data_IF_531293747513
#
_entry.id   IF_531293747513
#
_cell.length_a   1.000
_cell.length_b   1.000
_cell.length_c   1.000
_cell.angle_alpha   90.00
_cell.angle_beta   90.00
_cell.angle_gamma   90.00
#
_symmetry.space_group_name_H-M   'P 1'
#
loop_
_entity.id
_entity.type
_entity.pdbx_description
1 polymer ?
#
# COMPACT_ATOMS: atom_id res chain seq x y z
N UNK A 1 10.67 6.38 -1.10
CA UNK A 1 10.29 7.96 -0.90
C UNK A 1 10.19 8.91 -2.91
N UNK A 2 9.97 9.69 -2.79
CA UNK A 2 9.64 10.45 -4.28
C UNK A 2 11.34 11.04 -4.04
N UNK A 3 11.95 10.56 -5.26
CA UNK A 3 13.03 11.10 -5.57
C UNK A 3 12.71 12.70 -6.58
N UNK A 4 13.32 13.35 -6.90
CA UNK A 4 13.05 14.70 -7.21
C UNK A 4 12.34 14.22 -8.78
N UNK A 5 13.16 13.68 -9.89
CA UNK A 5 12.80 13.03 -10.72
C UNK A 5 11.34 12.57 -10.72
N UNK A 6 10.88 11.93 -9.78
CA UNK A 6 9.55 11.22 -9.74
C UNK A 6 8.16 12.55 -9.22
N UNK A 7 9.02 13.44 -8.57
CA UNK A 7 8.06 14.53 -8.02
C UNK A 7 7.89 15.30 -9.51
N UNK A 8 8.94 15.52 -10.78
CA UNK A 8 9.02 16.25 -11.83
C UNK A 8 8.31 15.60 -12.54
N UNK A 9 8.02 14.16 -12.72
CA UNK A 9 7.11 13.75 -13.60
C UNK A 9 5.58 13.66 -13.12
N UNK A 10 5.26 13.34 -11.97
CA UNK A 10 4.00 13.50 -10.89
C UNK A 10 3.52 14.62 -11.57
N UNK A 11 4.42 15.67 -11.67
CA UNK A 11 3.96 17.37 -11.53
C UNK A 11 3.57 17.64 -13.19
N UNK A 12 4.58 16.86 -14.39
CA UNK A 12 4.15 17.18 -15.66
C UNK A 12 2.82 16.58 -16.14
N UNK A 13 2.06 17.40 -16.31
CA UNK A 13 0.45 17.33 -16.60
C UNK A 13 -0.30 17.58 -18.39
N UNK A 14 1.19 17.68 -18.93
CA UNK A 14 1.57 18.03 -20.42
C UNK A 14 0.22 17.02 -21.61
N UNK A 15 0.85 15.99 -21.36
CA UNK A 15 -0.19 14.24 -21.87
C UNK A 15 -1.08 13.93 -21.10
N UNK A 16 -1.26 14.76 -19.82
CA UNK A 16 -2.77 14.54 -18.72
C UNK A 16 -4.15 14.69 -19.68
N UNK A 17 -4.93 13.97 -19.89
CA UNK A 17 -6.24 14.31 -20.23
C UNK A 17 -6.41 13.40 -21.27
N UNK A 18 -8.33 13.60 -21.91
CA UNK A 18 -8.66 13.18 -23.14
C UNK A 18 -8.01 13.66 -24.61
N UNK A 19 -8.22 12.57 -25.15
CA UNK A 19 -8.51 12.71 -26.46
C UNK A 19 -9.77 12.20 -27.45
N UNK A 20 -9.40 13.35 -28.14
CA UNK A 20 -11.19 12.90 -29.23
C UNK A 20 -10.48 12.59 -30.47
N UNK A 21 -11.85 11.41 -30.67
CA UNK A 21 -11.77 10.30 -31.43
C UNK A 21 -10.02 9.36 -31.98
N UNK A 22 -9.86 8.89 -30.25
CA UNK A 22 -8.63 8.73 -30.71
C UNK A 22 -8.75 7.02 -31.51
N UNK A 23 -7.29 7.12 -32.29
CA UNK A 23 -7.40 5.53 -33.33
C UNK A 23 -7.00 4.45 -32.53
N UNK A 24 -6.55 4.20 -30.92
CA UNK A 24 -6.19 3.37 -30.04
C UNK A 24 -6.76 4.11 -28.79
N UNK A 25 -7.23 2.91 -28.25
CA UNK A 25 -7.65 3.23 -26.30
C UNK A 25 -7.15 1.93 -25.66
N UNK A 26 -6.19 1.80 -24.65
CA UNK A 26 -5.80 0.54 -23.98
C UNK A 26 -6.41 1.03 -22.61
N UNK A 27 -6.71 0.28 -22.19
CA UNK A 27 -7.19 0.68 -20.41
C UNK A 27 -6.75 -0.20 -19.71
N UNK A 28 -6.31 0.18 -18.68
CA UNK A 28 -5.82 -1.37 -17.08
C UNK A 28 -6.90 -0.90 -15.65
N UNK A 29 -7.45 -1.58 -15.71
CA UNK A 29 -8.82 -1.27 -14.52
C UNK A 29 -7.89 -1.66 -13.10
N UNK A 30 -8.46 -1.33 -11.67
CA UNK A 30 -8.10 -1.45 -10.33
C UNK A 30 -8.67 -2.90 -10.52
N UNK A 31 -9.90 -3.16 -10.94
CA UNK A 31 -10.40 -4.93 -10.58
C UNK A 31 -11.18 -5.46 -12.18
N UNK A 32 -11.39 -6.57 -12.36
CA UNK A 32 -12.29 -7.32 -13.41
C UNK A 32 -13.62 -6.14 -13.04
N UNK A 33 -14.00 -6.21 -14.33
CA UNK A 33 -15.15 -5.28 -14.65
C UNK A 33 -15.16 -3.50 -14.60
N UNK A 34 -14.16 -3.50 -13.97
CA UNK A 34 -13.96 -1.52 -13.91
C UNK A 34 -12.76 -1.22 -14.86
N UNK A 35 -12.47 -1.58 -15.76
CA UNK A 35 -11.90 -0.77 -17.18
C UNK A 35 -13.27 -0.43 -18.00
N UNK A 36 -13.10 0.64 -18.42
CA UNK A 36 -14.14 1.64 -18.92
C UNK A 36 -14.82 2.63 -18.27
N UNK A 37 -14.69 2.41 -16.69
CA UNK A 37 -15.65 3.42 -15.70
C UNK A 37 -14.42 3.77 -14.77
N UNK A 38 -13.49 3.15 -14.20
CA UNK A 38 -12.47 3.99 -13.27
C UNK A 38 -11.03 2.84 -13.27
N UNK A 39 -10.35 3.18 -14.42
CA UNK A 39 -9.08 2.68 -15.15
C UNK A 39 -8.27 3.08 -14.21
N UNK A 40 -7.14 2.34 -13.61
CA UNK A 40 -6.05 2.24 -12.60
C UNK A 40 -4.97 3.38 -13.98
N UNK A 41 -4.82 3.10 -15.00
CA UNK A 41 -4.21 3.54 -16.22
C UNK A 41 -5.03 3.45 -17.65
N UNK A 42 -5.10 4.89 -18.28
CA UNK A 42 -5.24 4.73 -19.73
C UNK A 42 -5.18 5.45 -20.36
N UNK A 43 -4.57 5.00 -21.98
CA UNK A 43 -4.15 5.85 -22.30
C UNK A 43 -4.93 5.60 -23.60
N UNK A 44 -4.55 7.02 -24.72
CA UNK A 44 -5.58 6.96 -25.98
C UNK A 44 -4.57 8.13 -26.94
N UNK A 45 -4.10 6.98 -28.03
CA UNK A 45 -3.34 7.58 -29.11
C UNK A 45 -3.55 8.08 -30.97
N UNK A 46 -3.56 8.85 -31.27
CA UNK A 46 -3.41 9.19 -32.39
C UNK A 46 -2.17 8.46 -33.27
N UNK A 47 -2.38 7.87 -34.28
CA UNK A 47 -1.56 7.66 -35.52
C UNK A 47 -1.39 7.71 -36.77
N UNK A 48 -0.67 7.81 -37.42
CA UNK A 48 -0.35 8.62 -38.81
C UNK A 48 1.19 8.25 -39.30
N UNK A 49 1.01 6.93 -40.40
CA UNK A 49 1.97 6.43 -41.02
C UNK A 49 2.65 5.23 -39.90
N UNK A 50 2.01 4.69 -39.23
CA UNK A 50 2.40 3.75 -38.03
C UNK A 50 3.01 4.73 -36.86
N UNK A 51 3.38 5.93 -36.99
CA UNK A 51 4.29 6.76 -35.80
C UNK A 51 2.76 7.10 -34.94
N UNK A 52 3.19 7.63 -33.49
CA UNK A 52 2.00 8.12 -32.40
C UNK A 52 2.57 9.06 -32.37
N UNK A 53 1.41 10.38 -33.15
CA UNK A 53 1.82 11.58 -33.65
C UNK A 53 0.97 12.79 -32.20
N UNK A 54 -0.19 11.79 -31.32
CA UNK A 54 -0.42 12.05 -30.24
C UNK A 54 -1.03 11.37 -29.48
N UNK A 55 -0.68 11.35 -28.18
CA UNK A 55 -0.71 10.98 -26.91
C UNK A 55 -1.90 11.21 -25.69
N UNK A 56 -2.82 11.19 -25.05
CA UNK A 56 -2.85 11.36 -23.36
C UNK A 56 -3.66 10.01 -22.58
N UNK A 57 -3.35 10.52 -21.89
CA UNK A 57 -3.65 9.79 -20.31
C UNK A 57 -4.25 10.18 -19.58
N UNK A 58 -4.42 9.09 -18.58
CA UNK A 58 -5.91 8.99 -17.73
C UNK A 58 -5.14 8.15 -16.52
N UNK A 59 -5.54 9.07 -15.45
CA UNK A 59 -4.43 7.68 -14.17
C UNK A 59 -5.54 8.19 -12.92
N UNK A 60 -5.76 6.81 -12.38
CA UNK A 60 -6.52 7.45 -11.16
C UNK A 60 -6.01 6.33 -10.07
N UNK A 61 -4.52 6.75 -9.81
CA UNK A 61 -3.02 5.88 -8.86
C UNK A 61 -2.81 6.67 -8.10
N UNK A 62 -1.38 6.48 -7.39
CA UNK A 62 -0.50 7.13 -7.17
C UNK A 62 0.06 8.08 -7.63
N UNK A 63 1.07 8.97 -7.04
CA UNK A 63 1.98 9.64 -7.64
C UNK A 63 2.88 9.03 -8.37
N UNK A 64 3.59 7.57 -7.99
CA UNK A 64 4.34 6.84 -8.70
C UNK A 64 3.65 6.71 -10.35
N UNK A 65 2.60 6.36 -10.36
CA UNK A 65 1.67 5.54 -11.39
C UNK A 65 1.44 6.97 -12.59
N UNK A 66 1.03 8.02 -11.67
CA UNK A 66 1.31 9.62 -12.23
C UNK A 66 2.34 9.99 -12.85
N UNK A 67 3.46 9.71 -12.51
CA UNK A 67 5.04 9.60 -12.91
C UNK A 67 5.38 8.79 -14.04
N UNK A 68 4.96 7.21 -13.62
CA UNK A 68 5.31 6.58 -14.65
C UNK A 68 4.43 6.41 -15.98
N UNK A 69 2.85 6.90 -15.40
CA UNK A 69 2.63 7.04 -17.18
C UNK A 69 2.86 8.32 -18.28
N UNK A 70 3.03 9.79 -17.39
CA UNK A 70 3.70 10.48 -18.02
C UNK A 70 4.93 10.52 -18.72
N UNK A 71 6.11 9.57 -17.97
CA UNK A 71 7.48 8.96 -18.60
C UNK A 71 6.81 8.09 -19.61
N UNK A 72 6.28 7.30 -19.65
CA UNK A 72 5.92 6.36 -20.57
C UNK A 72 4.99 7.27 -21.98
N UNK A 73 4.12 7.95 -21.46
CA UNK A 73 3.78 8.55 -22.56
C UNK A 73 4.61 9.79 -23.99
N UNK A 74 5.36 10.14 -22.68
CA UNK A 74 6.79 11.28 -23.07
C UNK A 74 7.43 10.28 -24.44
N UNK A 75 7.90 9.18 -23.88
CA UNK A 75 8.59 7.87 -24.39
C UNK A 75 7.97 7.62 -25.82
N UNK A 76 6.84 7.78 -25.68
CA UNK A 76 6.29 6.84 -26.90
C UNK A 76 5.74 8.26 -27.81
N UNK A 77 5.65 9.43 -27.95
CA UNK A 77 5.25 10.20 -28.83
C UNK A 77 6.28 10.38 -29.58
N UNK A 78 6.13 10.26 -31.31
CA UNK A 78 6.65 10.47 -32.33
C UNK A 78 7.48 9.06 -32.59
N UNK A 79 7.05 7.71 -31.93
CA UNK A 79 7.57 6.44 -31.98
C UNK A 79 6.61 5.99 -33.18
N UNK A 80 7.45 5.08 -33.65
CA UNK A 80 6.56 3.99 -34.42
C UNK A 80 6.15 2.99 -33.29
N UNK A 81 4.40 2.50 -33.94
CA UNK A 81 3.93 1.50 -33.15
C UNK A 81 4.55 0.54 -32.81
N UNK A 82 5.14 -0.21 -33.58
CA UNK A 82 6.50 -0.85 -33.22
C UNK A 82 7.30 -1.05 -32.55
N UNK A 83 7.95 -0.15 -32.36
CA UNK A 83 9.16 0.95 -31.48
C UNK A 83 8.17 0.69 -29.94
N UNK A 84 7.03 1.59 -29.87
CA UNK A 84 6.46 1.57 -28.66
C UNK A 84 6.19 0.18 -28.18
N UNK A 85 5.46 -0.53 -28.60
CA UNK A 85 5.55 -2.24 -28.22
C UNK A 85 6.94 -2.96 -28.01
N UNK A 86 8.32 -2.02 -27.98
CA UNK A 86 9.43 -2.68 -27.45
C UNK A 86 9.85 -1.65 -26.10
N UNK A 87 8.67 -0.73 -25.84
CA UNK A 87 9.00 -0.08 -24.55
C UNK A 87 8.85 -1.17 -23.53
N UNK A 88 9.78 -0.97 -22.54
CA UNK A 88 9.70 -2.20 -20.99
C UNK A 88 9.42 -1.06 -20.10
N UNK A 89 8.70 -2.16 -19.16
CA UNK A 89 8.75 -1.33 -17.72
C UNK A 89 9.34 -1.08 -16.78
N UNK A 90 10.82 -1.80 -17.23
CA UNK A 90 12.67 -1.39 -16.94
C UNK A 90 13.21 0.16 -17.36
N UNK A 91 12.73 -0.03 -18.53
CA UNK A 91 13.17 1.45 -19.30
C UNK A 91 12.42 3.12 -18.96
N UNK A 92 11.14 2.48 -18.39
CA UNK A 92 10.03 3.73 -17.88
C UNK A 92 11.02 4.11 -16.34
N UNK A 93 11.32 2.64 -15.74
CA UNK A 93 11.36 2.90 -14.75
C UNK A 93 13.13 3.44 -14.69
N UNK A 94 13.73 3.17 -15.51
CA UNK A 94 15.17 4.17 -15.90
C UNK A 94 14.73 5.39 -15.87
N UNK A 95 13.71 5.71 -16.71
CA UNK A 95 13.17 7.06 -17.13
C UNK A 95 13.07 8.00 -15.58
N UNK A 96 12.28 7.36 -14.49
CA UNK A 96 12.12 8.04 -13.57
C UNK A 96 13.35 7.70 -12.27
N UNK A 97 14.93 7.44 -12.65
CA UNK A 97 15.88 7.18 -12.26
C UNK A 97 15.62 6.16 -10.85
N UNK A 98 14.50 5.25 -10.85
CA UNK A 98 14.08 4.17 -10.39
C UNK A 98 13.32 4.62 -9.64
N UNK A 99 12.11 3.45 -9.67
CA UNK A 99 10.88 3.22 -8.74
C UNK A 99 11.81 2.85 -7.65
N UNK A 100 10.88 3.35 -6.40
CA UNK A 100 11.19 2.10 -5.18
C UNK A 100 10.76 0.87 -5.52
N UNK A 101 11.08 -0.15 -5.20
CA UNK A 101 11.09 -1.76 -4.66
C UNK A 101 9.68 -2.13 -4.79
N UNK A 102 8.88 -1.54 -3.65
CA UNK A 102 7.20 -1.63 -3.21
C UNK A 102 6.38 -0.73 -4.45
N UNK A 103 6.86 -0.31 -5.95
CA UNK A 103 6.09 0.49 -6.94
C UNK A 103 6.90 0.04 -8.05
N UNK A 104 7.80 -0.56 -8.18
CA UNK A 104 8.36 -1.58 -9.58
C UNK A 104 7.03 -1.32 -10.67
N UNK A 105 5.50 -2.25 -9.94
CA UNK A 105 4.31 -2.21 -10.93
C UNK A 105 3.82 -1.13 -11.08
N UNK A 106 4.38 0.06 -11.25
CA UNK A 106 3.79 1.06 -11.08
C UNK A 106 3.87 1.43 -13.10
N UNK A 107 5.15 1.13 -13.17
CA UNK A 107 5.91 0.99 -14.84
C UNK A 107 5.18 -0.17 -15.46
N UNK A 108 5.06 -0.89 -14.99
CA UNK A 108 4.44 -2.21 -15.65
C UNK A 108 2.96 -1.67 -16.08
N UNK A 109 1.62 -1.31 -14.94
CA UNK A 109 0.28 -0.48 -15.36
C UNK A 109 0.31 0.37 -16.37
N UNK A 110 1.60 1.09 -16.98
CA UNK A 110 1.71 2.12 -17.30
C UNK A 110 1.68 1.29 -19.00
N UNK A 111 3.38 1.03 -18.89
CA UNK A 111 3.28 0.04 -20.17
C UNK A 111 2.83 -1.49 -21.16
N UNK A 112 1.75 -1.55 -19.76
CA UNK A 112 0.74 -2.41 -20.18
C UNK A 112 -0.19 -1.83 -20.96
N UNK A 113 -1.02 -0.50 -20.29
CA UNK A 113 -2.06 0.15 -21.03
C UNK A 113 -2.13 1.14 -22.53
N UNK A 114 -0.04 2.00 -22.14
CA UNK A 114 0.02 2.26 -23.69
C UNK A 114 0.11 1.15 -24.68
N UNK A 115 0.94 -0.08 -24.45
CA UNK A 115 0.57 -1.38 -25.44
C UNK A 115 -0.64 -1.74 -26.08
N UNK A 116 -1.73 -1.72 -24.82
CA UNK A 116 -3.21 -1.73 -25.55
C UNK A 116 -3.93 -0.81 -25.98
N UNK A 117 -3.24 0.17 -25.71
CA UNK A 117 -3.58 1.60 -26.89
C UNK A 117 -2.90 1.47 -28.43
N UNK A 118 -2.08 0.80 -28.41
CA UNK A 118 -1.14 0.71 -29.72
C UNK A 118 -1.52 -0.36 -30.45
N UNK A 119 -2.03 -1.85 -29.53
CA UNK A 119 -2.83 -3.07 -30.08
C UNK A 119 -4.01 -2.84 -30.62
N UNK A 120 -5.21 -1.53 -30.01
CA UNK A 120 -6.28 -1.41 -30.11
C UNK A 120 -5.86 -0.45 -31.35
N UNK A 121 -5.39 0.36 -31.67
CA UNK A 121 -5.36 1.22 -32.86
C UNK A 121 -4.89 0.46 -34.44
N UNK A 122 -3.83 -0.81 -33.92
CA UNK A 122 -3.58 -1.85 -34.77
C UNK A 122 -4.65 -2.60 -35.30
N UNK A 123 -6.09 -2.93 -34.47
CA UNK A 123 -6.66 -4.11 -34.43
C UNK A 123 -8.12 -3.54 -34.69
N UNK A 124 -8.52 -2.22 -35.29
CA UNK A 124 -9.28 -1.72 -35.47
C UNK A 124 -10.31 -0.67 -34.48
N UNK A 125 -9.38 -0.15 -33.60
CA UNK A 125 -10.00 0.79 -32.56
C UNK A 125 -10.88 0.08 -31.56
N UNK A 126 -11.36 -1.19 -31.58
CA UNK A 126 -11.97 -1.33 -30.18
C UNK A 126 -10.98 -1.53 -28.48
N UNK A 127 -11.38 -0.97 -27.73
CA UNK A 127 -10.69 -0.61 -26.30
C UNK A 127 -10.24 -2.03 -25.79
N UNK A 128 -9.32 -2.01 -26.22
CA UNK A 128 -8.33 -3.47 -24.85
C UNK A 128 -8.13 -2.79 -23.49
N UNK A 129 -9.46 -3.87 -22.62
CA UNK A 129 -9.39 -4.04 -21.43
C UNK A 129 -8.51 -4.69 -20.30
N UNK A 130 -7.52 -4.59 -19.68
CA UNK A 130 -7.01 -5.40 -19.37
C UNK A 130 -6.87 -5.36 -17.65
N UNK A 131 -5.99 -6.81 -16.92
CA UNK A 131 -6.36 -6.48 -15.31
C UNK A 131 -5.19 -6.35 -15.41
N UNK A 132 -4.68 -5.57 -14.32
CA UNK A 132 -3.48 -6.12 -13.48
C UNK A 132 -3.78 -6.49 -11.99
N UNK A 133 -3.49 -7.63 -11.43
CA UNK A 133 -4.11 -8.01 -9.84
C UNK A 133 -3.91 -7.48 -8.86
N UNK A 134 -3.36 -6.38 -9.38
CA UNK A 134 -2.63 -5.30 -8.06
C UNK A 134 -3.63 -4.36 -7.53
N UNK A 135 -4.50 -5.21 -6.80
CA UNK A 135 -5.29 -4.59 -5.16
C UNK A 135 -6.07 -6.02 -5.32
N UNK A 136 -6.12 -7.28 -5.08
CA UNK A 136 -6.76 -8.05 -4.77
C UNK A 136 -6.99 -7.72 -2.75
N UNK A 137 -7.95 -7.50 -2.31
CA UNK A 137 -8.21 -6.89 -1.14
C UNK A 137 -8.16 -8.54 -0.65
N UNK A 138 -7.06 -8.60 -0.08
CA UNK A 138 -6.01 -9.90 0.25
C UNK A 138 -6.88 -10.41 1.49
N UNK A 139 -7.38 -11.73 1.68
CA UNK A 139 -8.42 -12.30 2.45
C UNK A 139 -6.67 -12.39 3.59
N UNK A 140 -7.46 -12.65 4.66
CA UNK A 140 -6.28 -12.75 6.08
C UNK A 140 -5.03 -13.10 5.63
N UNK A 141 -4.03 -13.08 6.32
CA UNK A 141 -2.89 -13.82 5.45
C UNK A 141 -2.40 -15.07 6.85
N UNK A 142 -2.83 -14.56 7.91
CA UNK A 142 -2.63 -15.90 8.98
C UNK A 142 -4.29 -15.94 9.04
N UNK A 143 -4.70 -17.61 9.13
CA UNK A 143 -6.05 -17.91 9.99
C UNK A 143 -5.95 -18.36 11.18
N UNK A 144 -6.83 -18.88 11.57
CA UNK A 144 -6.66 -19.86 12.90
C UNK A 144 -6.42 -21.35 12.85
N UNK A 145 -6.27 -21.38 11.58
CA UNK A 145 -5.14 -22.79 11.64
C UNK A 145 -4.13 -22.67 11.51
N UNK A 146 -3.10 -21.43 11.25
CA UNK A 146 -2.09 -20.92 11.57
C UNK A 146 -1.52 -21.90 12.42
N UNK A 147 -0.12 -23.03 12.15
CA UNK A 147 0.48 -23.75 13.70
C UNK A 147 1.08 -22.53 14.59
N UNK A 148 1.87 -21.73 14.21
CA UNK A 148 2.56 -20.67 14.81
C UNK A 148 1.51 -19.92 15.93
N UNK A 149 -0.14 -19.62 14.98
CA UNK A 149 -0.92 -18.78 15.55
C UNK A 149 -1.56 -19.64 16.97
N UNK A 150 -1.98 -21.16 16.42
CA UNK A 150 -2.49 -21.78 17.31
C UNK A 150 -1.30 -22.11 18.77
N UNK A 151 -0.21 -22.42 18.47
CA UNK A 151 0.82 -22.46 19.67
C UNK A 151 0.74 -21.84 20.51
N UNK A 152 0.74 -20.18 20.18
CA UNK A 152 0.15 -18.84 20.69
C UNK A 152 -0.67 -19.24 21.06
N UNK A 153 -1.95 -19.20 21.19
CA UNK A 153 -3.03 -19.21 21.58
C UNK A 153 -3.46 -20.20 22.27
N UNK A 154 -3.00 -21.31 22.12
CA UNK A 154 -3.14 -22.80 23.32
C UNK A 154 -2.02 -22.74 24.40
N UNK A 155 -1.02 -21.64 24.45
CA UNK A 155 -0.42 -21.06 25.68
C UNK A 155 -0.87 -20.65 26.76
N UNK A 156 -0.66 -20.69 27.76
CA UNK A 156 -1.09 -20.06 29.12
C UNK A 156 -1.09 -18.52 28.60
N UNK A 157 -2.02 -17.89 29.03
CA UNK A 157 -2.11 -16.60 29.12
C UNK A 157 -1.36 -15.58 30.30
N UNK A 158 -0.77 -14.41 30.44
CA UNK A 158 -0.42 -13.68 31.03
C UNK A 158 -1.78 -13.74 31.81
N UNK A 159 -1.41 -12.67 33.02
CA UNK A 159 -2.38 -12.25 33.81
C UNK A 159 -3.53 -10.98 33.37
N UNK A 160 -2.74 -10.40 33.42
CA UNK A 160 -3.37 -8.81 32.53
C UNK A 160 -3.67 -8.68 31.38
N UNK A 161 -3.84 -10.21 30.60
CA UNK A 161 -3.85 -9.46 29.01
C UNK A 161 -5.53 -10.32 28.71
N UNK A 162 -6.14 -9.29 28.34
CA UNK A 162 -7.14 -9.86 27.38
C UNK A 162 -7.21 -10.70 26.31
N UNK A 163 -8.60 -11.00 26.13
CA UNK A 163 -8.70 -12.03 24.79
C UNK A 163 -7.79 -11.42 23.52
N UNK A 164 -8.62 -10.42 23.54
CA UNK A 164 -8.98 -9.32 22.06
C UNK A 164 -7.13 -9.08 21.76
N UNK A 165 -6.50 -8.45 22.97
CA UNK A 165 -5.24 -7.79 22.90
C UNK A 165 -4.43 -9.12 22.87
N UNK A 166 -4.59 -10.46 23.07
CA UNK A 166 -3.59 -11.43 22.94
C UNK A 166 -3.84 -12.19 21.52
N UNK A 167 -5.10 -12.05 20.97
CA UNK A 167 -5.37 -12.58 19.20
C UNK A 167 -4.53 -10.99 18.96
N UNK A 168 -4.74 -10.16 19.49
CA UNK A 168 -3.92 -9.29 18.39
C UNK A 168 -2.28 -9.66 18.23
N UNK A 169 -1.41 -9.53 18.90
CA UNK A 169 -0.17 -9.58 19.43
C UNK A 169 0.17 -11.50 19.26
N UNK A 170 -0.93 -12.22 19.22
CA UNK A 170 -0.95 -13.63 18.22
C UNK A 170 -0.75 -13.34 16.74
N UNK A 171 -1.73 -12.25 16.22
CA UNK A 171 -1.46 -12.48 14.82
C UNK A 171 -0.06 -11.64 14.28
N UNK A 172 0.34 -10.95 15.11
CA UNK A 172 1.29 -9.98 15.11
C UNK A 172 2.71 -10.52 15.11
N UNK A 173 2.68 -11.20 16.08
CA UNK A 173 4.20 -12.04 16.06
C UNK A 173 4.02 -13.08 14.76
N UNK A 174 2.85 -14.11 14.70
CA UNK A 174 2.93 -14.67 13.91
C UNK A 174 3.09 -14.20 12.34
N UNK A 175 2.53 -13.47 11.45
CA UNK A 175 3.43 -12.73 10.49
C UNK A 175 4.40 -12.30 10.48
N UNK A 176 4.97 -11.89 11.45
CA UNK A 176 6.75 -11.60 11.58
C UNK A 176 7.27 -12.63 11.60
N UNK A 177 6.72 -13.84 12.07
CA UNK A 177 7.64 -15.25 11.91
C UNK A 177 7.33 -15.70 11.04
N UNK A 178 6.85 -15.70 9.75
CA UNK A 178 6.57 -16.03 8.79
C UNK A 178 7.42 -15.32 7.67
N UNK A 179 8.12 -14.43 7.89
CA UNK A 179 9.00 -13.19 6.85
C UNK A 179 10.32 -13.77 7.42
N UNK A 180 10.83 -13.78 6.46
CA UNK A 180 12.31 -14.08 6.43
C UNK A 180 13.57 -13.21 7.25
N UNK A 181 13.08 -11.98 8.10
CA UNK A 181 13.55 -11.46 8.77
C UNK A 181 13.20 -11.62 10.10
N UNK A 182 14.49 -11.25 11.16
CA UNK A 182 14.22 -10.97 13.15
C UNK A 182 12.81 -11.02 13.16
N UNK A 183 12.24 -11.36 14.15
CA UNK A 183 10.66 -11.48 14.51
C UNK A 183 10.55 -10.10 14.93
N UNK A 184 11.70 -9.56 15.90
CA UNK A 184 11.48 -8.23 16.69
C UNK A 184 11.65 -6.81 15.79
N UNK A 185 12.80 -7.22 14.74
CA UNK A 185 13.07 -6.04 13.91
C UNK A 185 12.06 -6.27 12.66
N UNK A 186 11.17 -7.11 12.41
CA UNK A 186 10.29 -7.21 11.31
C UNK A 186 8.63 -6.28 11.91
N UNK A 187 8.74 -6.57 13.46
CA UNK A 187 7.92 -5.77 14.25
C UNK A 187 8.26 -4.19 14.16
N UNK A 188 9.71 -3.74 13.86
CA UNK A 188 10.17 -2.60 14.75
C UNK A 188 10.09 -2.30 16.12
N UNK A 189 10.50 -3.47 16.94
CA UNK A 189 10.47 -3.62 18.17
C UNK A 189 11.87 -3.65 18.45
N UNK A 190 12.39 -3.41 19.61
CA UNK A 190 13.71 -3.27 20.46
C UNK A 190 13.42 -4.90 20.38
N UNK A 191 14.92 -6.06 20.85
CA UNK A 191 14.93 -6.91 21.53
C UNK A 191 14.68 -7.28 22.85
N UNK A 192 14.69 -5.93 23.55
CA UNK A 192 13.87 -5.63 25.14
C UNK A 192 12.48 -5.84 25.22
N UNK A 193 12.16 -5.10 24.33
CA UNK A 193 10.07 -4.76 23.94
C UNK A 193 9.61 -6.17 23.52
N UNK A 194 10.54 -7.37 22.98
CA UNK A 194 9.97 -8.36 21.87
C UNK A 194 9.72 -9.11 23.14
N UNK A 195 10.57 -9.60 24.35
CA UNK A 195 11.58 -9.97 24.97
C UNK A 195 9.90 -9.83 26.21
N UNK A 196 9.62 -8.52 26.67
CA UNK A 196 8.80 -8.14 27.35
C UNK A 196 7.31 -8.49 26.67
N UNK A 197 7.05 -8.06 25.44
CA UNK A 197 6.00 -8.50 24.85
C UNK A 197 5.96 -9.99 24.74
N UNK A 198 6.45 -10.96 24.43
CA UNK A 198 6.52 -12.46 25.33
C UNK A 198 5.93 -12.79 26.47
N UNK A 199 6.57 -12.46 27.65
CA UNK A 199 6.50 -12.34 28.94
C UNK A 199 5.06 -12.04 29.63
N UNK A 200 4.49 -10.97 28.86
CA UNK A 200 3.63 -10.40 29.11
C UNK A 200 2.51 -11.04 28.64
N UNK A 201 2.80 -11.48 27.33
CA UNK A 201 1.24 -12.00 26.77
C UNK A 201 1.13 -13.55 26.55
N UNK A 202 2.30 -14.08 26.39
CA UNK A 202 2.74 -15.69 26.50
C UNK A 202 3.97 -16.34 26.80
N UNK A 203 3.99 -16.14 28.43
CA UNK A 203 4.63 -16.47 29.20
C UNK A 203 5.55 -17.88 29.23
N UNK A 204 4.05 -18.55 28.24
CA UNK A 204 5.28 -20.54 28.22
C UNK A 204 5.77 -20.45 26.98
N UNK A 205 5.94 -19.48 26.00
CA UNK A 205 6.28 -19.81 24.34
C UNK A 205 7.53 -19.23 24.52
N UNK A 206 8.10 -20.24 24.09
CA UNK A 206 9.65 -19.77 23.67
C UNK A 206 10.00 -19.32 22.54
N UNK A 207 10.72 -18.41 23.21
CA UNK A 207 11.23 -17.37 21.87
C UNK A 207 11.82 -17.99 20.31
N UNK A 208 12.28 -19.43 20.44
CA UNK A 208 12.87 -20.38 19.06
C UNK A 208 11.57 -20.60 17.98
N UNK A 209 10.34 -20.40 18.91
CA UNK A 209 8.98 -20.64 18.43
C UNK A 209 8.98 -19.55 17.07
N UNK A 210 9.46 -18.42 17.41
CA UNK A 210 9.47 -17.43 16.89
C UNK A 210 10.37 -16.66 16.12
N UNK A 211 12.02 -17.44 16.43
CA UNK A 211 13.23 -17.14 15.68
C UNK A 211 13.02 -17.37 14.15
N UNK A 212 12.61 -16.63 13.18
CA UNK A 212 13.40 -17.40 11.61
C UNK A 212 14.13 -15.99 10.98
N UNK A 213 15.35 -16.65 10.17
CA UNK A 213 15.88 -15.34 9.60
C UNK A 213 16.86 -16.00 8.92
N UNK A 214 16.37 -16.00 7.71
CA UNK A 214 17.22 -16.31 6.00
C UNK A 214 18.99 -15.29 5.94
N UNK A 215 20.11 -15.86 5.95
CA UNK A 215 20.79 -15.87 6.16
C UNK A 215 21.29 -14.35 4.72
N UNK A 216 20.17 -14.34 3.70
CA UNK A 216 20.03 -13.80 2.30
C UNK A 216 19.08 -12.91 2.52
N UNK A 217 18.28 -12.66 3.55
CA UNK A 217 16.91 -11.40 3.67
C UNK A 217 17.17 -10.57 2.96
N UNK A 218 15.99 -9.95 2.23
CA UNK A 218 16.41 -8.49 1.39
C UNK A 218 16.36 -7.54 2.40
N UNK A 219 16.68 -6.23 2.18
CA UNK A 219 16.63 -5.47 3.04
C UNK A 219 14.72 -5.09 3.98
N UNK A 220 14.72 -4.57 5.31
CA UNK A 220 13.49 -4.49 5.69
C UNK A 220 12.86 -3.41 5.14
N UNK A 221 11.55 -3.49 4.81
CA UNK A 221 10.99 -2.10 4.61
C UNK A 221 11.64 -1.28 6.01
N UNK A 222 12.01 0.13 5.10
CA UNK A 222 12.11 1.33 6.02
C UNK A 222 11.30 2.41 6.45
N UNK A 223 10.87 2.33 7.49
CA UNK A 223 9.51 2.83 8.23
C UNK A 223 10.00 4.59 8.09
N UNK A 224 8.75 5.27 7.67
CA UNK A 224 8.82 7.07 7.71
C UNK A 224 8.72 7.39 9.33
N UNK A 225 9.65 8.19 9.32
CA UNK A 225 10.15 8.50 10.66
C UNK A 225 9.33 9.44 11.24
N UNK A 226 8.43 9.94 10.38
CA UNK A 226 7.27 11.54 10.34
C UNK A 226 5.55 11.00 10.84
N UNK A 227 6.08 9.62 10.09
CA UNK A 227 4.60 9.18 10.68
C UNK A 227 5.08 7.76 11.85
N UNK A 228 5.95 7.69 12.34
CA UNK A 228 6.54 7.31 13.70
C UNK A 228 6.55 8.19 15.38
N UNK A 229 6.69 9.60 14.50
CA UNK A 229 6.18 10.55 15.42
C UNK A 229 4.66 10.80 15.34
N UNK A 230 4.41 10.85 14.63
CA UNK A 230 3.02 10.75 14.51
C UNK A 230 1.94 9.60 15.73
N UNK A 231 2.15 8.48 15.00
CA UNK A 231 1.67 7.14 16.28
C UNK A 231 2.34 7.53 17.34
N UNK A 232 3.30 7.72 17.70
CA UNK A 232 4.20 7.95 18.76
C UNK A 232 3.41 8.88 19.92
N UNK A 233 2.84 10.03 19.47
CA UNK A 233 2.17 11.00 20.07
C UNK A 233 0.58 10.71 20.58
N UNK A 234 0.00 9.46 19.78
CA UNK A 234 -1.09 8.52 20.81
C UNK A 234 -0.98 7.83 21.43
N UNK A 235 0.27 7.49 22.06
CA UNK A 235 0.45 6.31 23.11
C UNK A 235 0.16 7.02 24.60
N UNK A 236 -0.62 6.62 25.01
CA UNK A 236 -1.50 7.22 26.10
C UNK A 236 -0.18 7.00 27.75
N UNK A 237 -0.57 8.23 28.42
CA UNK A 237 0.54 8.54 29.52
C UNK A 237 0.05 7.49 30.61
N UNK A 238 -1.26 7.66 30.51
CA UNK A 238 -2.12 7.02 31.67
C UNK A 238 -2.50 5.96 31.52
N UNK A 239 -2.96 4.72 32.53
CA UNK A 239 -3.01 3.38 32.75
C UNK A 239 -2.15 2.95 33.80
N UNK A 240 -2.06 1.27 33.62
CA UNK A 240 -1.57 0.58 34.24
C UNK A 240 -0.30 0.54 33.29
N UNK A 241 1.09 -0.34 33.50
CA UNK A 241 1.92 -0.45 32.98
C UNK A 241 2.02 -1.73 31.69
N UNK A 242 1.53 -2.44 32.30
CA UNK A 242 0.81 -3.44 30.70
C UNK A 242 0.40 -2.79 29.64
N UNK A 243 -1.01 -2.24 30.05
CA UNK A 243 -1.59 -1.33 28.90
C UNK A 243 -0.15 0.15 28.19
N UNK A 244 0.55 0.66 28.66
CA UNK A 244 1.31 1.68 28.48
C UNK A 244 2.24 0.61 27.31
N UNK A 245 2.55 -0.28 27.88
CA UNK A 245 3.68 -0.62 27.05
C UNK A 245 2.91 -1.76 25.83
N UNK A 246 1.36 -2.15 26.60
CA UNK A 246 0.73 -2.42 25.02
C UNK A 246 0.77 -1.83 23.78
N UNK A 247 0.35 -0.26 24.32
CA UNK A 247 -0.13 0.70 24.03
C UNK A 247 1.29 1.01 22.64
N UNK A 248 2.24 1.27 23.16
CA UNK A 248 3.83 1.41 22.92
C UNK A 248 4.34 0.56 21.96
N UNK A 249 4.16 -0.91 22.02
CA UNK A 249 4.51 -1.43 21.04
C UNK A 249 3.70 -1.66 19.69
N UNK A 250 2.17 -1.56 20.04
CA UNK A 250 1.58 -1.34 19.06
C UNK A 250 1.75 0.00 18.07
N UNK A 251 2.03 0.85 18.52
CA UNK A 251 2.73 2.17 18.32
C UNK A 251 3.53 1.70 17.17
N UNK A 252 4.74 1.22 17.45
CA UNK A 252 6.02 0.40 16.82
C UNK A 252 5.63 -0.34 15.53
N UNK A 253 4.91 -1.27 16.24
CA UNK A 253 4.50 -1.97 15.11
C UNK A 253 3.45 -1.47 13.74
N UNK A 254 2.17 -0.37 14.43
CA UNK A 254 1.90 0.13 13.22
C UNK A 254 2.80 0.66 11.99
N UNK A 255 3.85 1.57 12.85
CA UNK A 255 4.69 2.19 12.16
C UNK A 255 5.50 1.30 11.13
N UNK A 256 6.07 0.25 11.42
CA UNK A 256 6.83 -0.74 10.51
C UNK A 256 5.79 -1.24 9.64
N UNK A 257 4.96 -1.19 9.90
CA UNK A 257 3.88 -2.30 9.05
C UNK A 257 3.13 -1.60 7.86
N UNK A 258 3.38 -0.06 8.10
CA UNK A 258 2.80 1.15 7.29
C UNK A 258 3.54 1.18 6.20
N UNK A 259 4.92 0.10 6.77
CA UNK A 259 6.26 0.74 5.08
C UNK A 259 5.51 -0.50 4.60
N UNK A 260 5.34 -1.50 4.69
CA UNK A 260 4.76 -2.66 3.82
C UNK A 260 3.49 -2.29 2.44
N UNK A 261 3.46 -2.93 1.38
CA UNK A 261 2.69 -2.50 0.29
C UNK A 261 1.05 -3.01 1.18
N UNK A 262 0.09 -2.62 0.64
CA UNK A 262 -1.25 -3.27 0.72
C UNK A 262 -1.50 -2.64 2.01
N UNK A 263 -3.14 -3.34 2.46
CA UNK A 263 -3.30 -2.53 3.53
C UNK A 263 -3.40 -3.14 5.07
N UNK A 264 -3.10 -2.44 6.09
CA UNK A 264 -2.45 -2.33 7.27
C UNK A 264 -2.74 -3.22 8.14
N UNK A 265 -4.22 -3.87 7.92
CA UNK A 265 -4.89 -4.59 8.89
C UNK A 265 -4.39 -6.22 7.95
N UNK A 266 -3.82 -6.56 6.71
CA UNK A 266 -3.14 -7.21 6.54
C UNK A 266 -2.15 -7.76 6.50
N UNK A 267 -1.20 -6.67 6.28
CA UNK A 267 0.42 -6.65 6.84
C UNK A 267 0.53 -7.01 8.17
N UNK A 268 -0.57 -6.69 9.04
CA UNK A 268 -0.66 -6.82 10.58
C UNK A 268 -1.58 -8.46 11.15
N UNK A 269 -1.81 -8.72 9.86
CA UNK A 269 -1.71 -10.50 9.96
C UNK A 269 -3.06 -10.56 10.79
N UNK A 270 -4.36 -9.74 10.72
CA UNK A 270 -5.40 -9.76 11.51
C UNK A 270 -6.09 -10.57 10.27
N UNK A 271 -7.64 -11.21 11.15
CA UNK A 271 -8.10 -12.13 10.41
C UNK A 271 -9.26 -11.05 9.44
N UNK A 272 -9.91 -10.17 10.49
CA UNK A 272 -10.90 -9.23 9.94
C UNK A 272 -10.54 -7.71 10.07
N UNK A 273 -10.83 -6.80 9.01
CA UNK A 273 -10.38 -5.36 9.06
C UNK A 273 -11.19 -4.68 10.30
N UNK A 274 -12.18 -4.84 10.69
CA UNK A 274 -12.46 -4.39 12.07
C UNK A 274 -11.41 -4.77 13.04
N UNK A 275 -11.02 -5.52 13.18
CA UNK A 275 -9.99 -5.98 14.67
C UNK A 275 -9.20 -4.66 14.20
N UNK A 276 -8.80 -4.39 13.17
CA UNK A 276 -7.72 -3.48 13.10
C UNK A 276 -8.21 -2.03 14.17
N UNK A 277 -9.05 -1.64 13.67
CA UNK A 277 -10.29 -0.40 14.60
C UNK A 277 -10.10 -0.82 15.82
N UNK A 278 -10.51 -1.98 16.22
CA UNK A 278 -11.09 -2.15 17.83
C UNK A 278 -9.98 -2.22 18.29
N UNK A 279 -8.83 -2.61 18.15
CA UNK A 279 -7.48 -2.40 18.64
C UNK A 279 -6.80 -1.45 19.03
N UNK A 280 -6.30 -0.07 18.03
CA UNK A 280 -6.71 1.51 17.91
C UNK A 280 -7.86 1.93 18.81
N UNK A 281 -8.96 1.50 19.01
CA UNK A 281 -9.78 2.23 19.90
C UNK A 281 -9.15 1.81 21.08
N UNK A 282 -8.93 0.47 21.79
CA UNK A 282 -8.43 0.27 22.99
C UNK A 282 -7.22 0.79 23.46
N UNK A 283 -6.27 0.70 22.71
CA UNK A 283 -4.82 0.78 22.35
C UNK A 283 -4.50 2.09 22.29
N UNK A 284 -4.63 3.06 21.50
CA UNK A 284 -4.68 4.00 20.88
C UNK A 284 -5.40 5.21 20.76
N UNK A 285 -6.51 5.63 22.00
CA UNK A 285 -7.81 6.09 22.10
C UNK A 285 -7.81 7.66 21.34
N UNK A 286 -6.91 8.34 20.93
CA UNK A 286 -7.07 9.52 20.93
C UNK A 286 -6.44 9.67 19.26
N UNK A 287 -5.84 8.26 19.29
CA UNK A 287 -5.63 8.37 16.95
C UNK A 287 -7.04 7.53 16.36
N UNK A 288 -7.70 7.24 17.57
CA UNK A 288 -9.33 6.41 16.88
C UNK A 288 -9.99 7.73 17.01
N UNK A 289 -10.07 8.52 18.21
CA UNK A 289 -10.73 10.02 17.82
C UNK A 289 -10.47 10.32 16.91
N UNK A 290 -9.23 11.02 16.79
CA UNK A 290 -8.99 11.87 15.52
C UNK A 290 -9.08 11.25 14.08
N UNK A 291 -9.03 9.88 13.66
CA UNK A 291 -9.86 9.06 12.60
C UNK A 291 -11.26 8.96 12.76
N UNK A 292 -11.95 10.16 12.81
CA UNK A 292 -13.32 10.45 13.68
C UNK A 292 -14.58 9.61 12.41
N UNK A 293 -13.89 9.85 10.88
CA UNK A 293 -14.60 9.86 9.96
C UNK A 293 -14.36 8.27 9.38
N UNK A 294 -13.57 7.36 10.19
CA UNK A 294 -13.84 5.82 9.66
C UNK A 294 -12.77 5.52 8.33
N UNK A 295 -11.63 6.54 8.44
CA UNK A 295 -10.41 6.57 7.23
C UNK A 295 -9.98 5.36 7.12
N UNK A 296 -9.66 4.70 5.94
CA UNK A 296 -8.49 3.36 5.99
C UNK A 296 -7.49 4.02 6.93
N UNK A 297 -6.93 3.48 7.88
CA UNK A 297 -5.54 3.75 8.89
C UNK A 297 -4.64 3.87 8.02
N UNK A 298 -3.82 3.12 7.07
CA UNK A 298 -2.93 4.03 6.29
C UNK A 298 -2.82 5.21 5.80
N UNK A 299 -4.62 5.48 4.87
CA UNK A 299 -4.53 6.86 4.58
C UNK A 299 -4.54 7.66 5.46
N UNK A 300 -5.51 7.22 6.49
CA UNK A 300 -5.59 8.25 7.70
C UNK A 300 -4.00 8.61 7.85
N UNK A 301 -3.24 7.96 8.19
CA UNK A 301 -2.13 8.34 8.85
C UNK A 301 -0.70 9.04 7.73
N UNK A 302 -0.72 8.80 6.68
CA UNK A 302 -0.32 9.28 5.62
C UNK A 302 -1.06 10.85 5.06
N UNK A 303 -2.16 10.52 5.19
CA UNK A 303 -2.97 12.21 5.29
C UNK A 303 -2.54 13.28 6.69
N UNK A 304 -2.77 12.66 7.64
CA UNK A 304 -2.09 13.56 8.71
C UNK A 304 -0.51 13.93 8.51
N UNK A 305 -0.07 12.77 7.86
CA UNK A 305 1.17 13.14 7.77
C UNK A 305 1.27 15.01 6.57
N UNK A 306 0.95 15.08 5.27
CA UNK A 306 1.09 15.77 4.51
C UNK A 306 0.15 17.02 4.86
N UNK A 307 -0.89 16.86 5.49
CA UNK A 307 -1.47 18.20 6.83
C UNK A 307 -0.59 18.89 7.13
N UNK A 308 0.15 18.04 8.15
CA UNK A 308 1.24 18.63 9.08
C UNK A 308 2.41 19.36 8.49
N UNK A 309 2.90 18.76 6.79
CA UNK A 309 3.76 19.18 6.15
C UNK A 309 3.24 20.48 5.49
N UNK A 310 2.45 20.65 5.40
CA UNK A 310 1.80 21.41 4.21
C UNK A 310 1.25 21.25 3.19
N UNK A 311 1.10 19.69 2.99
CA UNK A 311 1.20 19.39 1.18
C UNK A 311 0.01 18.78 0.99
N UNK A 312 -0.51 18.94 0.03
CA UNK A 312 -1.75 18.46 -0.50
C UNK A 312 -1.67 17.09 -0.82
N UNK A 313 -2.62 15.81 -0.34
CA UNK A 313 -2.93 15.03 -1.20
C UNK A 313 -4.40 15.05 -1.55
N UNK A 314 -4.96 15.36 -1.47
CA UNK A 314 -6.19 15.25 -1.47
C UNK A 314 -6.37 16.73 -2.37
N UNK A 315 -6.91 15.51 -4.15
CA UNK A 315 -7.33 17.35 -5.00
C UNK A 315 -8.24 17.71 -4.56
N UNK A 316 -9.82 17.46 -3.79
CA UNK A 316 -11.21 17.77 -3.84
C UNK A 316 -11.48 18.42 -2.46
N UNK A 317 -11.68 19.49 -2.42
CA UNK A 317 -12.11 20.05 -1.46
C UNK A 317 -13.24 19.41 -0.23
N UNK A 318 -14.08 18.67 -1.28
CA UNK A 318 -14.90 17.60 -0.51
C UNK A 318 -14.75 16.41 -0.45
N UNK A 319 -14.79 15.38 0.35
CA UNK A 319 -14.24 14.54 0.58
C UNK A 319 -15.99 13.52 -0.14
N UNK A 320 -16.63 13.49 0.09
CA UNK A 320 -17.67 13.26 -0.20
C UNK A 320 -17.91 13.04 -2.16
N UNK A 321 -17.95 14.11 -2.61
CA UNK A 321 -17.61 14.66 -4.01
C UNK A 321 -16.29 14.05 -4.81
N UNK A 322 -15.21 13.74 -3.73
CA UNK A 322 -13.75 12.82 -4.02
C UNK A 322 -14.00 11.15 -4.76
N UNK A 323 -13.61 11.50 -6.00
CA UNK A 323 -13.32 9.80 -7.12
C UNK A 323 -12.43 9.15 -6.11
N UNK A 324 -11.72 9.42 -5.31
CA UNK A 324 -10.93 8.67 -4.17
C UNK A 324 -12.11 7.92 -3.24
N UNK A 325 -12.89 8.39 -3.00
CA UNK A 325 -13.72 8.42 -1.89
C UNK A 325 -13.67 6.70 -1.03
N UNK A 326 -13.62 6.23 -2.06
CA UNK A 326 -13.92 4.26 -1.92
C UNK A 326 -12.61 4.19 -1.82
N UNK A 327 -11.43 4.56 -1.72
CA UNK A 327 -10.07 4.13 -1.49
C UNK A 327 -9.72 4.63 -0.04
N UNK A 328 -9.84 6.16 -0.07
CA UNK A 328 -10.25 6.31 1.78
C UNK A 328 -10.63 6.07 2.66
N UNK A 329 -12.61 5.47 2.17
CA UNK A 329 -13.43 5.00 2.96
C UNK A 329 -13.60 3.71 2.32
N UNK A 330 -14.00 3.01 3.21
CA UNK A 330 -14.80 1.69 2.58
C UNK A 330 -15.49 1.30 3.95
N UNK A 331 -17.01 0.66 3.45
CA UNK A 331 -17.72 -0.13 5.04
C UNK A 331 -16.85 -1.21 5.77
N UNK A 332 -17.41 -0.45 6.86
CA UNK A 332 -16.62 -1.83 7.99
C UNK A 332 -17.51 -3.13 7.87
N UNK A 333 -18.35 -3.60 6.85
CA UNK A 333 -18.55 -4.82 6.81
C UNK A 333 -18.49 -5.62 6.56
N UNK A 334 -18.09 -7.08 7.45
CA UNK A 334 -17.85 -8.08 7.50
C UNK A 334 -16.58 -9.06 6.62
#
# INVERSE_FOLDING_TARGET
MYSDTIRQWAMDLSRSGTLTNPDGVGEIGLKAGQAGTRPAARFAINVENNIVIKIRFQVFGCGFTIAACAAAADMAEGLSVSDVLLLTPQRVDECLDGLPAERDYCADIAVQALHGAVRSAMGAGQVLESYSPVEEDHGPRITADNPCYQALMNSPAGQEITAEDRHLFACLLTIAAEEPWDTAQALGLTQEQFTQLLTTCFPAVKPELLSHCLPDAPSLPQPNDEIRVIVQSHVPEQGSAVQRSMASWLASIITARAAHPGHLWVSMGLFQRPELTASIRRLLPTMAAANNKGMRWKRFLFKTLCDQNGAVLCKSPNCGECSDYALCFAPEES
#
